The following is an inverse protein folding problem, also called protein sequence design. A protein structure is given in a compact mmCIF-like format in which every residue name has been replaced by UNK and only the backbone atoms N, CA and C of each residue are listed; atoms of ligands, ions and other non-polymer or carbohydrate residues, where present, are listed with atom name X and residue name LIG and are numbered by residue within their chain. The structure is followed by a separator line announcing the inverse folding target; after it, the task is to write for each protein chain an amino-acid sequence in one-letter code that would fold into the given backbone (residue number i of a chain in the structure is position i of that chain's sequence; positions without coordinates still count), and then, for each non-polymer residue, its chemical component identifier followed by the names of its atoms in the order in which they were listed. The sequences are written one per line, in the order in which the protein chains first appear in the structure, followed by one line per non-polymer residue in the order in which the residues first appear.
data_IF_125198146490
#
_entry.id   IF_125198146490
#
_cell.length_a   1.000
_cell.length_b   1.000
_cell.length_c   1.000
_cell.angle_alpha   90.00
_cell.angle_beta   90.00
_cell.angle_gamma   90.00
#
_symmetry.space_group_name_H-M   'P 1'
#
loop_
_entity.id
_entity.type
_entity.pdbx_description
1 polymer ?
#
# COMPACT_ATOMS: atom_id res chain seq x y z
N UNK A 1 -22.30 1.83 0.04
CA UNK A 1 -22.62 2.86 1.14
C UNK A 1 -22.71 4.13 0.50
N UNK A 2 -23.03 5.53 0.91
CA UNK A 2 -22.60 6.70 0.54
C UNK A 2 -21.59 6.91 -0.29
N UNK A 3 -20.34 6.84 0.35
CA UNK A 3 -18.87 7.12 0.05
C UNK A 3 -18.91 6.21 -0.93
N UNK A 4 -18.92 4.85 -0.89
CA UNK A 4 -18.44 4.82 -2.44
C UNK A 4 -19.06 4.78 -3.57
N UNK A 5 -20.24 5.27 -3.53
CA UNK A 5 -21.37 5.74 -4.01
C UNK A 5 -20.54 6.92 -4.81
N UNK A 6 -20.22 7.70 -4.21
CA UNK A 6 -19.66 9.11 -4.35
C UNK A 6 -18.56 8.82 -5.13
N UNK A 7 -17.57 8.33 -4.88
CA UNK A 7 -16.20 7.43 -5.24
C UNK A 7 -16.23 7.24 -6.76
N UNK A 8 -17.43 6.37 -7.20
CA UNK A 8 -17.66 5.73 -8.13
C UNK A 8 -18.25 6.87 -9.56
N UNK A 9 -18.57 7.82 -8.89
CA UNK A 9 -18.80 9.32 -9.45
C UNK A 9 -17.90 10.23 -9.85
N UNK A 10 -16.36 9.99 -9.26
CA UNK A 10 -15.25 10.91 -9.82
C UNK A 10 -13.98 10.02 -10.25
N UNK A 11 -14.53 8.48 -10.99
CA UNK A 11 -13.53 7.73 -11.37
C UNK A 11 -13.14 8.51 -12.59
N UNK A 12 -12.04 8.70 -12.97
CA UNK A 12 -11.18 9.63 -13.79
C UNK A 12 -10.81 8.39 -15.12
N UNK A 13 -10.29 9.03 -16.26
CA UNK A 13 -10.40 7.87 -17.38
C UNK A 13 -9.44 7.19 -17.37
N UNK A 14 -8.54 7.04 -16.17
CA UNK A 14 -7.18 6.26 -16.31
C UNK A 14 -7.25 5.35 -15.64
N UNK A 15 -8.66 5.00 -14.91
CA UNK A 15 -9.37 4.32 -13.71
C UNK A 15 -8.91 4.50 -12.29
N UNK A 16 -8.11 5.71 -12.03
CA UNK A 16 -8.00 6.58 -10.85
C UNK A 16 -8.83 7.41 -10.19
N UNK A 17 -8.75 7.54 -9.21
CA UNK A 17 -9.40 8.58 -7.96
C UNK A 17 -8.18 9.55 -7.65
N UNK A 18 -8.90 11.15 -7.89
CA UNK A 18 -8.11 12.22 -7.08
C UNK A 18 -7.34 11.63 -5.95
N UNK A 19 -6.39 12.26 -5.05
CA UNK A 19 -6.44 12.38 -3.89
C UNK A 19 -7.37 13.74 -3.20
N UNK A 20 -7.30 14.72 -3.78
CA UNK A 20 -7.65 15.84 -3.69
C UNK A 20 -9.32 16.51 -4.10
N UNK A 21 -10.24 16.69 -3.82
CA UNK A 21 -11.72 17.43 -4.28
C UNK A 21 -11.79 18.77 -3.90
N UNK A 22 -12.25 19.33 -5.02
CA UNK A 22 -12.10 20.80 -4.34
C UNK A 22 -13.74 20.96 -3.78
N UNK A 23 -14.57 21.12 -2.87
CA UNK A 23 -15.25 21.47 -2.11
C UNK A 23 -16.67 22.14 -3.04
N UNK A 24 -17.44 21.61 -3.08
CA UNK A 24 -19.17 22.13 -3.49
C UNK A 24 -19.10 21.66 -4.90
N UNK A 25 -17.63 21.98 -5.63
CA UNK A 25 -17.88 21.41 -7.46
C UNK A 25 -17.24 19.99 -7.50
N UNK A 26 -16.35 19.25 -6.64
CA UNK A 26 -15.28 18.29 -6.54
C UNK A 26 -15.17 17.67 -7.91
N UNK A 27 -14.49 18.96 -8.40
CA UNK A 27 -13.45 18.52 -9.36
C UNK A 27 -12.04 18.17 -8.70
N UNK A 28 -11.62 17.44 -9.69
CA UNK A 28 -9.74 17.12 -9.23
C UNK A 28 -8.85 18.17 -8.78
N UNK A 29 -8.38 18.40 -7.96
CA UNK A 29 -7.45 19.34 -7.58
C UNK A 29 -6.18 18.50 -7.12
N UNK A 30 -5.19 19.31 -7.85
CA UNK A 30 -3.57 18.92 -7.67
C UNK A 30 -2.71 20.09 -7.42
N UNK A 31 -1.17 20.37 -7.32
CA UNK A 31 -0.53 21.32 -7.23
C UNK A 31 0.90 21.00 -8.50
N UNK A 32 1.06 22.25 -9.13
CA UNK A 32 1.94 22.18 -10.09
C UNK A 32 3.51 22.36 -9.34
N UNK A 33 4.52 22.11 -10.38
CA UNK A 33 5.75 22.43 -9.89
C UNK A 33 6.28 23.66 -9.09
N UNK A 34 5.51 24.67 -8.72
CA UNK A 34 5.57 25.53 -8.60
C UNK A 34 4.64 26.10 -7.25
N UNK A 35 4.29 24.67 -6.61
CA UNK A 35 2.97 24.50 -5.80
C UNK A 35 1.96 25.18 -6.21
N UNK A 36 1.42 25.47 -7.07
CA UNK A 36 0.21 26.41 -7.34
C UNK A 36 -0.94 25.59 -7.44
N UNK A 37 -2.20 25.64 -6.95
CA UNK A 37 -3.25 25.12 -7.06
C UNK A 37 -3.61 25.19 -8.44
N UNK A 38 -4.08 24.29 -8.84
CA UNK A 38 -4.71 23.76 -10.60
C UNK A 38 -5.50 22.67 -10.69
N UNK A 39 -6.15 22.61 -11.87
CA UNK A 39 -7.52 21.55 -12.07
C UNK A 39 -6.77 20.33 -13.29
N UNK A 40 -5.74 21.09 -13.71
CA UNK A 40 -4.42 20.10 -14.34
C UNK A 40 -3.52 19.04 -14.00
N UNK A 41 -3.47 18.13 -13.89
CA UNK A 41 -2.52 17.42 -13.39
C UNK A 41 -1.07 16.50 -14.59
N UNK A 42 -1.08 17.16 -15.54
CA UNK A 42 -0.52 17.27 -16.60
C UNK A 42 1.28 17.80 -15.80
N UNK A 43 1.36 19.04 -15.15
CA UNK A 43 2.60 19.20 -14.71
C UNK A 43 3.00 18.84 -12.74
N UNK A 44 2.15 17.78 -12.44
CA UNK A 44 2.22 17.52 -10.76
C UNK A 44 3.09 16.71 -10.70
N UNK A 45 3.91 17.28 -9.61
CA UNK A 45 5.01 16.35 -9.11
C UNK A 45 5.00 14.99 -9.26
N UNK A 46 6.07 14.43 -9.97
CA UNK A 46 6.18 13.01 -9.97
C UNK A 46 6.30 12.07 -8.69
N UNK A 47 7.20 12.75 -7.52
CA UNK A 47 6.95 12.06 -5.95
C UNK A 47 6.41 12.88 -5.35
N UNK A 48 5.10 13.08 -5.92
CA UNK A 48 4.03 12.60 -4.67
C UNK A 48 2.34 11.70 -5.47
N UNK A 49 2.09 11.43 -4.16
CA UNK A 49 0.94 10.37 -5.02
C UNK A 49 -0.60 11.39 -5.81
N UNK A 50 -0.84 11.70 -6.37
CA UNK A 50 -1.61 12.53 -6.61
C UNK A 50 -2.82 12.23 -6.84
N UNK A 51 -3.01 11.02 -7.58
CA UNK A 51 -3.92 9.57 -8.01
C UNK A 51 -4.00 8.43 -7.54
N UNK A 52 -4.86 7.68 -7.07
CA UNK A 52 -4.77 6.20 -6.54
C UNK A 52 -5.81 5.42 -7.37
N UNK A 53 -5.36 4.33 -7.71
CA UNK A 53 -6.16 3.27 -7.95
C UNK A 53 -7.47 3.00 -7.32
N UNK A 54 -8.47 3.11 -7.90
CA UNK A 54 -9.75 3.32 -7.35
C UNK A 54 -10.12 1.99 -6.45
N UNK A 55 -9.74 0.60 -6.77
CA UNK A 55 -10.35 -0.86 -6.23
C UNK A 55 -12.01 -0.58 -5.49
N UNK A 56 -12.44 -0.83 -6.27
CA UNK A 56 -13.68 -0.24 -5.95
C UNK A 56 -14.61 -1.75 -5.42
N UNK A 57 -14.37 -2.38 -6.34
CA UNK A 57 -14.81 -3.84 -6.06
C UNK A 57 -14.13 -4.68 -4.67
N UNK A 58 -13.09 -4.06 -4.74
CA UNK A 58 -12.54 -5.21 -3.51
C UNK A 58 -13.27 -4.30 -2.17
N UNK A 59 -13.22 -2.92 -2.38
CA UNK A 59 -13.60 -2.26 -1.21
C UNK A 59 -15.63 -3.04 -1.36
N UNK A 60 -16.12 -2.68 -2.69
CA UNK A 60 -17.58 -3.14 -2.47
C UNK A 60 -17.62 -4.31 -1.75
N UNK A 61 -16.58 -5.53 -1.98
CA UNK A 61 -17.43 -6.62 -1.51
C UNK A 61 -16.73 -6.99 -0.27
N UNK A 62 -15.16 -6.53 0.34
CA UNK A 62 -15.42 -6.01 1.65
C UNK A 62 -16.33 -5.11 2.62
N UNK A 63 -17.00 -4.56 2.00
CA UNK A 63 -18.28 -3.26 2.59
C UNK A 63 -19.34 -4.88 2.89
N UNK A 64 -19.49 -5.72 2.00
CA UNK A 64 -20.79 -6.66 1.90
C UNK A 64 -20.40 -7.64 3.00
N UNK A 65 -18.95 -7.99 2.72
CA UNK A 65 -18.83 -8.56 3.84
C UNK A 65 -18.97 -8.73 5.23
N UNK A 66 -18.20 -7.28 5.89
CA UNK A 66 -18.42 -7.07 6.90
C UNK A 66 -19.73 -6.87 7.20
N UNK A 67 -20.83 -6.36 6.49
CA UNK A 67 -22.45 -6.45 6.52
C UNK A 67 -22.95 -7.15 6.55
N UNK A 68 -22.44 -8.52 5.91
CA UNK A 68 -23.14 -10.34 6.22
C UNK A 68 -22.72 -10.84 7.35
N UNK A 69 -21.43 -10.34 8.43
CA UNK A 69 -20.99 -11.06 9.62
C UNK A 69 -20.19 -11.47 9.37
N UNK A 70 -19.37 -11.73 7.84
CA UNK A 70 -18.39 -12.53 7.38
C UNK A 70 -17.15 -12.00 8.30
N UNK A 71 -16.33 -12.98 9.15
CA UNK A 71 -15.39 -12.42 9.81
C UNK A 71 -14.52 -12.07 8.50
N UNK A 72 -13.10 -10.90 8.92
CA UNK A 72 -11.90 -11.22 8.12
C UNK A 72 -11.20 -12.69 7.77
N UNK A 73 -10.58 -12.83 6.94
CA UNK A 73 -9.94 -14.30 6.62
C UNK A 73 -9.30 -14.54 7.92
N UNK A 74 -9.59 -16.27 8.51
CA UNK A 74 -9.65 -16.70 9.34
C UNK A 74 -7.78 -16.37 9.69
N UNK A 75 -7.21 -16.37 10.70
CA UNK A 75 -5.83 -16.09 10.78
C UNK A 75 -5.06 -17.28 10.33
N UNK A 76 -3.50 -17.21 9.24
CA UNK A 76 -3.27 -18.48 8.89
C UNK A 76 -2.62 -19.19 10.08
N UNK A 77 -2.86 -20.57 9.73
CA UNK A 77 -2.33 -21.63 10.92
C UNK A 77 -1.12 -21.28 10.91
N UNK A 78 -0.17 -22.25 11.58
CA UNK A 78 1.29 -22.05 12.35
C UNK A 78 1.82 -22.98 10.98
N UNK A 79 1.29 -23.85 10.30
CA UNK A 79 1.48 -24.99 9.41
C UNK A 79 1.30 -23.70 7.81
N UNK A 80 0.73 -22.83 7.87
CA UNK A 80 0.88 -22.32 6.22
C UNK A 80 1.89 -21.10 6.73
N UNK A 81 2.39 -21.07 7.51
CA UNK A 81 3.22 -19.98 8.31
C UNK A 81 4.67 -20.27 8.31
N UNK A 82 4.34 -21.49 8.40
CA UNK A 82 6.08 -22.30 9.29
C UNK A 82 7.39 -21.88 7.91
N UNK A 83 6.66 -22.33 6.42
CA UNK A 83 7.90 -22.06 5.63
C UNK A 83 8.12 -20.19 5.43
N UNK A 84 7.43 -19.70 5.58
CA UNK A 84 7.82 -18.20 5.52
C UNK A 84 9.02 -17.88 6.57
N UNK A 85 8.22 -18.38 7.75
CA UNK A 85 9.05 -17.86 9.10
C UNK A 85 10.50 -18.52 8.99
N UNK A 86 10.59 -20.01 8.31
CA UNK A 86 11.95 -20.33 8.50
C UNK A 86 12.51 -19.68 7.13
N UNK A 87 12.21 -18.86 6.21
CA UNK A 87 12.50 -18.22 5.61
C UNK A 87 12.95 -16.57 6.08
N UNK A 88 12.00 -16.55 6.67
CA UNK A 88 12.29 -14.78 6.98
C UNK A 88 13.58 -14.75 7.91
N UNK A 89 13.91 -15.82 9.30
CA UNK A 89 14.65 -16.14 10.04
C UNK A 89 16.39 -16.10 9.09
N UNK A 90 16.09 -17.07 7.85
CA UNK A 90 17.41 -17.43 7.69
C UNK A 90 17.68 -15.64 6.52
N UNK A 91 17.18 -14.98 6.45
CA UNK A 91 17.07 -13.85 5.75
C UNK A 91 17.79 -12.88 6.50
N UNK A 92 17.75 -13.13 7.55
CA UNK A 92 18.32 -12.11 8.68
C UNK A 92 19.97 -12.40 8.44
N UNK A 93 20.91 -10.97 8.48
CA UNK A 93 22.44 -10.64 8.81
C UNK A 93 22.76 -11.29 10.14
N UNK A 94 23.89 -11.30 10.02
CA UNK A 94 25.00 -11.73 11.41
C UNK A 94 24.27 -10.49 12.38
N UNK A 95 23.92 -9.66 12.23
CA UNK A 95 23.49 -8.11 12.93
C UNK A 95 21.96 -8.21 13.18
N UNK A 96 21.05 -9.35 12.99
CA UNK A 96 19.54 -9.77 13.55
C UNK A 96 19.35 -8.28 11.98
N UNK A 97 19.44 -8.43 10.90
CA UNK A 97 18.64 -7.20 9.95
C UNK A 97 18.50 -7.53 8.64
N UNK A 98 16.89 -7.41 8.43
CA UNK A 98 16.53 -8.07 6.64
C UNK A 98 17.46 -6.79 6.05
N UNK A 99 18.02 -6.71 5.04
CA UNK A 99 19.16 -5.88 3.85
C UNK A 99 18.25 -6.40 3.07
N UNK A 100 17.42 -5.10 2.12
CA UNK A 100 17.28 -5.15 0.89
C UNK A 100 18.59 -4.70 0.34
N UNK A 101 18.56 -5.36 -1.24
CA UNK A 101 19.79 -4.48 -2.14
C UNK A 101 19.29 -3.94 -3.49
N UNK A 102 19.80 -2.77 -3.58
CA UNK A 102 18.49 -1.62 -4.88
C UNK A 102 18.70 -3.05 -5.97
N UNK A 103 17.76 -3.61 -6.71
CA UNK A 103 17.81 -3.86 -8.04
C UNK A 103 17.89 -3.17 -9.07
N UNK A 104 17.08 -1.74 -8.92
CA UNK A 104 16.45 -1.00 -10.41
C UNK A 104 14.99 -1.10 -10.03
N UNK A 105 14.33 -1.27 -8.78
CA UNK A 105 13.10 -1.15 -8.53
C UNK A 105 12.05 0.23 -8.80
N UNK A 106 11.28 0.21 -8.55
CA UNK A 106 10.67 1.91 -8.76
C UNK A 106 10.54 1.72 -6.81
N UNK A 107 11.28 3.13 -6.21
CA UNK A 107 10.77 3.30 -4.58
C UNK A 107 10.35 4.64 -5.36
N UNK A 108 9.14 4.65 -3.71
CA UNK A 108 8.38 6.16 -4.12
C UNK A 108 8.83 6.66 -3.25
N UNK A 109 9.20 8.66 -3.10
CA UNK A 109 9.46 9.14 -2.60
C UNK A 109 10.91 8.95 -2.35
N UNK A 110 11.91 8.19 -2.92
CA UNK A 110 13.01 7.85 -2.41
C UNK A 110 13.84 8.46 -3.36
N UNK A 111 15.08 9.19 -3.15
CA UNK A 111 16.40 9.15 -3.83
C UNK A 111 16.73 8.15 -4.67
N UNK A 112 17.26 8.62 -5.70
CA UNK A 112 17.46 6.96 -7.10
C UNK A 112 18.95 6.50 -6.13
N UNK A 113 18.58 5.18 -5.54
CA UNK A 113 20.00 4.58 -5.19
C UNK A 113 20.81 4.25 -6.25
N UNK A 114 22.26 3.78 -6.24
CA UNK A 114 23.35 3.39 -7.22
C UNK A 114 22.49 1.92 -7.06
N UNK A 115 22.46 0.91 -8.39
CA UNK A 115 22.93 -0.61 -8.21
C UNK A 115 23.57 -0.87 -6.78
N UNK A 116 23.10 -1.96 -6.49
CA UNK A 116 23.90 -2.77 -5.42
C UNK A 116 23.92 -1.98 -4.12
N UNK A 117 22.95 -0.74 -3.92
CA UNK A 117 22.95 -0.05 -2.81
C UNK A 117 22.08 -0.94 -1.61
N UNK A 118 22.62 -0.72 -0.39
CA UNK A 118 22.14 -1.45 0.92
C UNK A 118 21.40 -0.71 1.65
N UNK A 119 20.01 -1.29 1.87
CA UNK A 119 19.15 -0.21 2.82
C UNK A 119 17.85 -1.01 3.77
N UNK A 120 17.57 -0.56 4.72
CA UNK A 120 16.90 -1.41 5.65
C UNK A 120 15.10 -0.57 4.67
N UNK A 121 14.60 -1.80 3.95
CA UNK A 121 13.17 -1.44 3.75
C UNK A 121 12.05 -1.69 4.85
N UNK A 122 11.41 -0.47 5.09
CA UNK A 122 10.25 -0.59 6.56
C UNK A 122 9.23 -1.52 5.57
N UNK A 123 9.03 -1.77 4.23
CA UNK A 123 7.95 -2.93 3.85
C UNK A 123 8.66 -3.62 4.66
N UNK A 124 9.46 -4.24 3.96
CA UNK A 124 10.06 -5.85 4.35
C UNK A 124 10.24 -6.06 5.82
N UNK A 125 10.58 -5.05 7.06
CA UNK A 125 10.78 -4.80 8.10
C UNK A 125 8.90 -5.28 8.53
N UNK A 126 7.86 -4.62 8.54
CA UNK A 126 6.77 -4.46 8.57
C UNK A 126 6.36 -6.02 7.75
N UNK A 127 6.16 -6.31 6.72
CA UNK A 127 5.62 -7.51 6.38
C UNK A 127 6.41 -8.85 7.16
N UNK A 128 7.59 -8.66 7.47
CA UNK A 128 8.39 -9.93 8.34
C UNK A 128 8.05 -10.12 9.37
N UNK A 129 7.62 -8.86 10.76
CA UNK A 129 7.56 -8.67 11.69
C UNK A 129 5.69 -9.16 11.56
N UNK A 130 5.08 -8.65 11.00
CA UNK A 130 3.72 -9.40 10.81
C UNK A 130 3.50 -10.87 11.07
N UNK A 131 4.46 -11.02 10.12
CA UNK A 131 4.18 -12.87 9.77
C UNK A 131 4.88 -13.24 11.08
N UNK A 132 5.62 -13.29 11.56
CA UNK A 132 6.30 -13.58 12.55
C UNK A 132 5.08 -12.90 14.02
N UNK A 133 5.22 -12.24 13.82
CA UNK A 133 3.80 -12.31 14.91
C UNK A 133 2.53 -12.59 15.27
N UNK A 134 2.03 -12.86 13.49
CA UNK A 134 1.09 -14.51 13.48
C UNK A 134 1.20 -15.77 13.49
N UNK A 135 2.78 -15.86 13.21
CA UNK A 135 3.15 -17.18 13.92
C UNK A 135 3.10 -17.55 15.54
N UNK A 136 3.66 -16.33 16.24
CA UNK A 136 3.55 -16.51 17.62
C UNK A 136 2.18 -16.65 18.16
N UNK A 137 1.20 -15.76 17.27
CA UNK A 137 -0.38 -16.01 18.10
C UNK A 137 -0.95 -17.29 18.00
N UNK A 138 -0.69 -17.64 16.22
CA UNK A 138 -1.26 -18.78 15.64
C UNK A 138 -0.84 -20.26 16.88
N UNK A 139 0.57 -20.05 17.66
CA UNK A 139 1.43 -21.61 17.90
C UNK A 139 0.81 -21.38 19.36
N UNK A 140 0.24 -20.00 20.07
CA UNK A 140 -0.69 -20.43 21.33
C UNK A 140 -1.65 -21.27 21.89
N UNK A 141 -2.44 -21.65 20.23
CA UNK A 141 -3.64 -22.17 20.73
C UNK A 141 -3.61 -23.26 20.19
#
# INVERSE_FOLDING_TARGET
PRALAYYKKRLLPDDQVARYYEFKTNKPLYMDGKYQLTYDDSAAPSHYGWKQSARFDEIDKAHQDAKNGLAPPLPRTTKDLEENVRRIIRELDDDGRWITTYAGERLVGQPKFSPSFRYISSDVFSRNVETLSEYVASSRE
#
